data_IF_832776238521
#
_entry.id   IF_832776238521
#
_cell.length_a   1.000
_cell.length_b   1.000
_cell.length_c   1.000
_cell.angle_alpha   90.00
_cell.angle_beta   90.00
_cell.angle_gamma   90.00
#
_symmetry.space_group_name_H-M   'P 1'
#
loop_
_entity.id
_entity.type
_entity.pdbx_description
1 polymer ?
#
# COMPACT_ATOMS: atom_id res chain seq x y z
N UNK A 1 -6.38 -5.57 0.05
CA UNK A 1 -6.32 -5.07 -1.25
C UNK A 1 -6.76 -3.06 -1.73
N UNK A 2 -6.27 -2.95 -1.94
CA UNK A 2 -6.77 -1.58 -2.35
C UNK A 2 -6.67 -1.21 -3.73
N UNK A 3 -7.49 -0.67 -4.32
CA UNK A 3 -7.61 -0.12 -5.74
C UNK A 3 -7.72 0.84 -5.71
N UNK A 4 -6.59 1.83 -7.21
CA UNK A 4 -6.32 2.58 -7.15
C UNK A 4 -4.81 3.64 -5.97
N UNK A 5 -4.22 3.96 -7.37
CA UNK A 5 -2.90 4.85 -6.07
C UNK A 5 -3.14 6.42 -6.30
N UNK A 6 -4.30 6.88 -6.25
CA UNK A 6 -4.64 7.98 -6.02
C UNK A 6 -4.31 8.77 -4.82
N UNK A 7 -4.41 9.90 -3.95
CA UNK A 7 -3.93 10.32 -2.72
C UNK A 7 -4.97 9.80 -1.30
N UNK A 8 -6.35 9.06 -1.99
CA UNK A 8 -7.03 8.67 -0.77
C UNK A 8 -6.74 7.24 -0.69
N UNK A 9 -6.32 6.49 -1.69
CA UNK A 9 -5.86 5.26 -2.08
C UNK A 9 -4.68 4.88 -1.05
N UNK A 10 -3.53 6.17 -1.55
CA UNK A 10 -2.03 5.92 -0.97
C UNK A 10 -2.41 5.90 0.62
N UNK A 11 -3.00 7.14 0.91
CA UNK A 11 -2.99 7.53 2.55
C UNK A 11 -4.10 6.29 3.20
N UNK A 12 -5.04 5.68 2.42
CA UNK A 12 -5.38 4.62 3.02
C UNK A 12 -4.41 3.25 3.48
N UNK A 13 -3.66 3.11 2.30
CA UNK A 13 -2.55 2.03 2.33
C UNK A 13 -1.98 2.47 3.09
N UNK A 14 -1.23 3.39 3.41
CA UNK A 14 -0.47 3.86 4.51
C UNK A 14 -0.60 4.07 5.58
N UNK A 15 -1.75 4.06 5.93
CA UNK A 15 -2.54 4.11 7.33
C UNK A 15 -3.01 3.08 8.00
N UNK A 16 -3.22 1.78 7.04
CA UNK A 16 -3.57 0.69 7.62
C UNK A 16 -2.80 -0.08 7.81
N UNK A 17 -1.44 -0.08 7.12
CA UNK A 17 0.13 -0.85 7.48
C UNK A 17 0.83 -0.20 8.57
N UNK A 18 -0.01 1.00 8.73
CA UNK A 18 1.01 1.16 9.95
C UNK A 18 0.44 0.36 11.30
N UNK A 19 -1.25 0.85 11.32
CA UNK A 19 -2.35 -0.07 12.30
C UNK A 19 -1.92 -1.62 12.39
N UNK A 20 -2.08 -2.17 11.32
CA UNK A 20 -1.37 -3.75 11.21
C UNK A 20 -0.22 -3.78 12.09
N UNK A 21 1.31 -3.00 11.68
CA UNK A 21 2.60 -2.91 11.99
C UNK A 21 2.33 -2.87 14.04
N UNK A 22 1.94 -1.70 14.10
CA UNK A 22 1.93 -1.43 15.52
C UNK A 22 0.98 -2.40 16.10
N UNK A 23 -0.20 -2.42 15.90
CA UNK A 23 -1.32 -3.64 16.60
C UNK A 23 -0.63 -4.96 16.81
N UNK A 24 0.02 -5.58 15.35
CA UNK A 24 -0.13 -7.04 16.04
C UNK A 24 1.40 -6.99 16.73
N UNK A 25 2.11 -6.18 16.61
CA UNK A 25 3.68 -6.21 17.21
C UNK A 25 3.53 -6.38 18.51
N UNK A 26 2.42 -5.62 19.58
CA UNK A 26 1.82 -4.40 20.47
C UNK A 26 0.92 -6.03 21.71
N UNK A 27 0.22 -6.47 20.80
CA UNK A 27 -0.36 -7.34 21.27
C UNK A 27 -0.28 -8.79 20.73
N UNK A 28 0.16 -9.23 19.52
CA UNK A 28 0.18 -10.64 19.50
C UNK A 28 1.40 -10.64 19.01
N UNK A 29 2.46 -11.35 19.76
CA UNK A 29 3.61 -11.21 19.83
C UNK A 29 3.87 -12.87 19.22
N UNK A 30 2.85 -13.69 19.01
CA UNK A 30 3.24 -14.76 18.43
C UNK A 30 2.74 -14.99 16.88
N UNK A 31 2.13 -14.40 16.97
CA UNK A 31 1.33 -13.89 15.26
C UNK A 31 2.49 -13.54 14.31
N UNK A 32 2.62 -14.40 13.22
CA UNK A 32 3.63 -13.93 12.38
C UNK A 32 3.17 -12.78 11.17
N UNK A 33 3.44 -11.45 11.72
CA UNK A 33 2.95 -10.42 11.02
C UNK A 33 3.79 -10.34 9.52
N UNK A 34 4.19 -11.31 9.25
CA UNK A 34 4.41 -10.87 7.98
C UNK A 34 3.70 -11.95 6.55
N UNK A 35 2.35 -12.42 7.29
CA UNK A 35 0.91 -13.05 6.67
C UNK A 35 0.44 -11.56 6.79
N UNK A 36 0.42 -10.77 7.03
CA UNK A 36 -0.50 -9.78 6.89
C UNK A 36 0.20 -8.63 5.65
N UNK A 37 -0.59 -8.40 4.72
CA UNK A 37 -0.32 -7.92 3.73
C UNK A 37 -1.18 -6.80 3.60
N UNK A 38 -0.80 -5.00 3.05
CA UNK A 38 -1.32 -4.73 2.26
C UNK A 38 -1.23 -4.24 0.40
N UNK A 39 -2.30 -4.55 -0.03
CA UNK A 39 -1.46 -4.18 -1.56
C UNK A 39 -2.23 -3.38 -2.00
N UNK A 40 -2.06 -2.59 -2.78
CA UNK A 40 -2.26 -1.50 -3.76
C UNK A 40 -2.45 -1.92 -5.28
N UNK A 41 -3.00 -1.92 -5.52
CA UNK A 41 -3.10 -1.96 -7.16
C UNK A 41 -3.45 -0.85 -8.30
N UNK A 42 -2.29 -0.40 -8.86
CA UNK A 42 -3.15 0.82 -9.49
C UNK A 42 -2.69 0.49 -11.23
N UNK A 43 -4.08 0.66 -11.90
CA UNK A 43 -4.14 0.48 -13.37
C UNK A 43 -2.98 1.48 -13.85
N UNK A 44 -2.27 2.34 -14.11
CA UNK A 44 -1.48 2.86 -14.29
C UNK A 44 0.08 2.78 -13.98
N UNK A 45 1.11 3.62 -14.25
CA UNK A 45 2.16 3.25 -14.33
C UNK A 45 2.82 4.26 -13.38
N UNK A 46 2.27 4.70 -12.43
CA UNK A 46 2.62 4.81 -11.46
C UNK A 46 1.76 5.37 -10.03
N UNK A 47 1.76 5.59 -9.03
CA UNK A 47 1.15 6.30 -7.99
C UNK A 47 1.45 7.57 -8.30
N UNK A 48 -0.10 7.92 -7.58
CA UNK A 48 0.06 9.66 -7.62
C UNK A 48 -0.02 10.33 -8.81
N UNK A 49 -0.22 9.68 -9.52
CA UNK A 49 -0.22 10.50 -11.38
C UNK A 49 -0.30 11.88 -11.76
N UNK A 50 -1.10 12.07 -10.73
CA UNK A 50 -1.38 13.79 -10.97
C UNK A 50 -0.38 14.72 -10.21
N UNK A 51 0.28 14.06 -9.56
CA UNK A 51 1.60 14.80 -9.03
C UNK A 51 2.96 14.75 -9.59
N UNK A 52 3.63 15.35 -8.96
CA UNK A 52 5.05 15.43 -10.13
C UNK A 52 6.12 13.68 -9.82
N UNK A 53 6.85 13.66 -10.81
CA UNK A 53 7.25 11.97 -10.67
C UNK A 53 7.77 11.92 -9.29
N UNK A 54 8.80 12.84 -9.01
CA UNK A 54 9.31 12.57 -7.66
C UNK A 54 8.98 12.33 -6.55
N UNK A 55 7.69 13.00 -6.57
CA UNK A 55 6.47 12.87 -5.24
C UNK A 55 6.31 11.41 -5.09
N UNK A 56 5.59 10.88 -7.06
CA UNK A 56 5.03 9.73 -6.72
C UNK A 56 6.17 8.25 -6.35
N UNK A 57 7.52 8.42 -6.89
CA UNK A 57 8.69 7.67 -6.20
C UNK A 57 8.56 7.76 -5.03
N UNK A 58 8.74 9.00 -4.43
CA UNK A 58 8.78 9.36 -3.16
C UNK A 58 7.95 8.60 -2.05
N UNK A 59 6.92 8.38 -2.38
CA UNK A 59 5.67 7.88 -1.84
C UNK A 59 5.77 6.12 -1.65
N UNK A 60 5.79 5.96 -3.44
CA UNK A 60 6.17 4.45 -3.39
C UNK A 60 6.77 3.46 -2.72
N UNK A 61 8.22 4.42 -2.22
CA UNK A 61 9.17 3.78 -1.59
C UNK A 61 8.73 3.85 0.08
N UNK A 62 8.36 4.88 0.65
CA UNK A 62 7.77 4.99 1.70
C UNK A 62 6.55 3.95 1.93
N UNK A 63 6.01 3.46 0.89
CA UNK A 63 4.59 2.42 1.77
C UNK A 63 5.20 1.20 1.43
N UNK A 64 6.54 0.93 0.34
CA UNK A 64 7.15 -0.35 0.28
C UNK A 64 7.79 -0.88 1.83
N UNK A 65 8.76 0.54 2.28
CA UNK A 65 9.14 0.61 3.61
C UNK A 65 8.28 -0.16 4.76
N UNK A 66 6.62 0.60 5.20
CA UNK A 66 6.10 0.60 5.52
C UNK A 66 5.25 -1.68 5.42
N UNK A 67 5.57 -1.62 4.73
CA UNK A 67 5.30 -3.42 4.02
C UNK A 67 4.03 -3.11 3.23
N UNK A 68 3.93 -2.07 2.07
CA UNK A 68 2.64 -1.62 1.13
C UNK A 68 3.43 -2.56 -0.07
N UNK A 69 2.64 -3.70 -0.67
CA UNK A 69 3.07 -3.95 -2.03
C UNK A 69 2.08 -3.04 -2.61
N UNK A 70 2.93 -2.08 -3.81
CA UNK A 70 2.43 -1.87 -4.83
C UNK A 70 2.63 -2.44 -5.89
N UNK A 71 1.49 -2.58 -6.71
CA UNK A 71 1.16 -3.44 -7.93
C UNK A 71 0.76 -2.09 -9.22
N UNK A 72 1.78 -1.82 -10.15
CA UNK A 72 1.09 -0.92 -11.26
C UNK A 72 1.35 -1.70 -12.82
N UNK A 73 0.28 -0.85 -13.32
CA UNK A 73 -0.12 -1.29 -14.71
C UNK A 73 -1.01 -2.62 -14.71
N UNK A 74 -1.88 -2.66 -13.66
CA UNK A 74 -2.37 -3.50 -13.32
C UNK A 74 -4.07 -3.28 -13.22
N UNK A 75 -4.91 -3.35 -13.86
CA UNK A 75 -6.45 -3.36 -13.93
C UNK A 75 -6.91 -4.11 -13.47
N UNK A 76 -7.79 -4.03 -11.87
CA UNK A 76 -8.52 -4.99 -11.43
C UNK A 76 -9.93 -5.32 -12.62
N UNK A 77 -10.07 -6.45 -12.58
CA UNK A 77 -11.24 -6.71 -13.17
C UNK A 77 -12.22 -7.43 -13.03
N UNK A 78 -11.80 -8.49 -11.85
CA UNK A 78 -12.42 -9.17 -10.58
C UNK A 78 -11.86 -9.53 -9.44
N UNK A 79 -13.17 -8.97 -8.23
CA UNK A 79 -12.55 -9.18 -7.23
C UNK A 79 -12.80 -10.31 -6.32
N UNK A 80 -12.59 -11.19 -6.26
CA UNK A 80 -13.06 -12.68 -5.55
C UNK A 80 -12.25 -12.64 -4.33
#
# INVERSE_FOLDING_TARGET
VIVGGGPTGVELAGTIAELAHDTLRDEFRNIDTRQTRVVLIEAGDRILANFAPELSAYAQTALERLGVTVELGRAVTELD
#
